data_IF_954281885973
#
_entry.id   IF_954281885973
#
_cell.length_a   1.000
_cell.length_b   1.000
_cell.length_c   1.000
_cell.angle_alpha   90.00
_cell.angle_beta   90.00
_cell.angle_gamma   90.00
#
_symmetry.space_group_name_H-M   'P 1'
#
loop_
_entity.id
_entity.type
_entity.pdbx_description
1 polymer ?
#
# COMPACT_ATOMS: atom_id res chain seq x y z
N UNK A 1 -5.73 14.42 12.70
CA UNK A 1 -4.74 14.01 12.94
C UNK A 1 -5.63 12.11 12.91
N UNK A 2 -5.58 11.21 11.97
CA UNK A 2 -5.86 9.96 11.94
C UNK A 2 -5.67 9.46 13.22
N UNK A 3 -6.71 8.91 14.09
CA UNK A 3 -6.52 8.13 15.46
C UNK A 3 -7.16 6.44 15.30
N UNK A 4 -7.42 6.34 14.12
CA UNK A 4 -7.11 4.90 14.19
C UNK A 4 -7.62 4.08 12.51
N UNK A 5 -6.96 3.29 12.44
CA UNK A 5 -7.05 2.79 10.84
C UNK A 5 -7.20 0.82 11.31
N UNK A 6 -8.43 0.61 10.03
CA UNK A 6 -8.57 -0.89 10.23
C UNK A 6 -8.49 -1.28 8.68
N UNK A 7 -8.11 -2.59 8.67
CA UNK A 7 -8.50 -3.64 7.69
C UNK A 7 -10.11 -3.93 7.81
N UNK A 8 -10.52 -3.85 6.48
CA UNK A 8 -12.17 -4.53 6.58
C UNK A 8 -12.15 -5.80 5.45
N UNK A 9 -13.17 -6.07 5.53
CA UNK A 9 -14.05 -6.74 4.73
C UNK A 9 -15.80 -6.70 4.35
N UNK A 10 -16.02 -7.33 3.07
CA UNK A 10 -17.55 -7.09 2.69
C UNK A 10 -18.50 -8.16 3.74
N UNK A 11 -17.69 -9.38 3.93
CA UNK A 11 -18.27 -9.86 5.30
C UNK A 11 -18.69 -9.23 6.70
N UNK A 12 -18.45 -7.96 6.75
CA UNK A 12 -18.08 -7.40 8.32
C UNK A 12 -17.43 -7.94 8.83
N UNK A 13 -15.75 -7.94 8.44
CA UNK A 13 -14.74 -8.32 9.29
C UNK A 13 -14.07 -7.03 9.09
N UNK A 14 -13.59 -6.65 10.73
CA UNK A 14 -13.10 -5.10 11.03
C UNK A 14 -12.00 -5.65 12.21
N UNK A 15 -10.30 -5.42 11.09
CA UNK A 15 -9.86 -5.40 11.70
C UNK A 15 -8.38 -4.95 12.63
N UNK A 16 -9.18 -3.69 13.68
CA UNK A 16 -8.33 -2.85 14.47
C UNK A 16 -6.89 -3.26 14.07
N UNK A 17 -6.00 -1.48 13.66
CA UNK A 17 -4.46 -1.83 14.32
C UNK A 17 -4.36 -0.49 15.29
N UNK A 18 -3.02 -1.40 15.98
CA UNK A 18 -2.27 -0.57 17.18
C UNK A 18 -1.78 0.30 16.71
N UNK A 19 -1.85 1.68 16.51
CA UNK A 19 -1.12 2.90 15.89
C UNK A 19 0.20 3.19 16.56
N UNK A 20 -0.04 2.68 17.75
CA UNK A 20 1.14 2.99 18.78
C UNK A 20 2.36 1.90 18.71
N UNK A 21 2.35 0.99 18.22
CA UNK A 21 3.05 -0.17 17.30
C UNK A 21 4.29 0.33 16.36
N UNK A 22 5.23 0.00 16.47
CA UNK A 22 6.37 0.10 15.22
C UNK A 22 6.03 -0.71 14.23
N UNK A 23 5.50 -0.80 13.40
CA UNK A 23 5.37 -1.70 12.14
C UNK A 23 6.39 -1.67 10.99
N UNK A 24 6.97 -0.82 11.50
CA UNK A 24 8.37 -0.75 10.40
C UNK A 24 9.61 -1.62 10.45
N UNK A 25 9.24 -2.28 11.56
CA UNK A 25 10.43 -3.13 11.76
C UNK A 25 9.90 -5.03 11.23
N UNK A 26 8.89 -5.14 10.15
CA UNK A 26 8.32 -6.27 9.43
C UNK A 26 7.19 -7.35 10.35
N UNK A 27 7.23 -6.25 11.24
CA UNK A 27 5.93 -7.02 12.64
C UNK A 27 4.94 -6.98 11.76
N UNK A 28 4.57 -8.56 12.03
CA UNK A 28 3.20 -8.88 11.24
C UNK A 28 1.52 -8.19 11.88
N UNK A 29 1.36 -6.85 10.74
CA UNK A 29 0.37 -5.73 11.16
C UNK A 29 -1.21 -6.95 11.57
N UNK A 30 -1.16 -7.94 11.52
CA UNK A 30 -2.47 -9.07 12.22
C UNK A 30 -1.80 -9.94 13.54
N UNK A 31 -0.99 -9.32 13.48
CA UNK A 31 -0.41 -10.18 14.95
C UNK A 31 -1.09 -10.24 16.21
N UNK A 32 -1.57 -11.24 16.65
CA UNK A 32 -2.57 -11.30 18.04
C UNK A 32 -3.86 -11.83 17.19
N UNK A 33 -3.99 -11.39 16.01
CA UNK A 33 -5.18 -11.89 15.08
C UNK A 33 -5.85 -13.50 15.90
N UNK A 34 -6.57 -13.85 16.11
CA UNK A 34 -6.70 -15.90 15.86
C UNK A 34 -7.02 -16.15 14.38
N UNK A 35 -6.55 -17.15 14.28
CA UNK A 35 -6.38 -17.73 13.56
C UNK A 35 -7.97 -17.88 11.87
N UNK A 36 -8.88 -18.54 12.61
CA UNK A 36 -10.08 -18.23 12.51
C UNK A 36 -10.27 -17.04 11.37
N UNK A 37 -10.58 -15.85 12.32
CA UNK A 37 -10.43 -14.28 11.99
C UNK A 37 -9.28 -14.08 11.07
N UNK A 38 -8.29 -14.52 11.16
CA UNK A 38 -7.46 -14.50 9.55
C UNK A 38 -7.48 -14.84 9.14
N UNK A 39 -7.92 -16.16 8.65
CA UNK A 39 -8.23 -16.89 7.68
C UNK A 39 -9.31 -16.40 7.01
N UNK A 40 -10.59 -16.00 7.55
CA UNK A 40 -11.67 -15.43 6.83
C UNK A 40 -11.37 -13.98 6.51
N UNK A 41 -10.25 -13.09 7.04
CA UNK A 41 -9.83 -11.95 6.41
C UNK A 41 -9.23 -12.24 4.71
N UNK A 42 -8.45 -13.43 5.16
CA UNK A 42 -7.53 -13.62 3.88
C UNK A 42 -8.12 -14.36 2.68
N UNK A 43 -9.32 -14.65 2.85
CA UNK A 43 -10.14 -15.55 1.67
C UNK A 43 -10.88 -14.96 1.63
N UNK A 44 -11.32 -13.56 2.33
CA UNK A 44 -12.74 -12.81 1.98
C UNK A 44 -12.57 -12.15 0.36
N UNK A 45 -13.52 -12.03 -0.45
CA UNK A 45 -13.89 -11.90 -2.12
C UNK A 45 -13.39 -10.31 -2.01
N UNK A 46 -13.70 -9.13 -1.11
CA UNK A 46 -14.02 -8.54 -1.22
C UNK A 46 -12.79 -7.65 0.32
N UNK A 47 -11.41 -6.87 0.11
CA UNK A 47 -10.50 -6.04 0.64
C UNK A 47 -10.71 -4.24 0.90
N UNK A 48 -11.07 -3.87 2.13
CA UNK A 48 -10.78 -2.37 1.96
C UNK A 48 -9.75 -1.85 3.06
N UNK A 49 -10.43 -0.83 3.46
CA UNK A 49 -9.67 -0.28 4.43
C UNK A 49 -10.28 0.92 5.14
N UNK A 50 -10.71 1.12 6.36
CA UNK A 50 -11.01 2.29 7.14
C UNK A 50 -10.35 2.79 8.36
N UNK A 51 -9.93 4.52 8.17
CA UNK A 51 -9.67 5.34 9.31
C UNK A 51 -10.94 5.85 9.89
N UNK A 52 -10.32 6.53 10.96
CA UNK A 52 -11.08 7.21 11.70
C UNK A 52 -10.48 8.69 11.95
N UNK A 53 -10.84 9.90 11.97
CA UNK A 53 -10.66 11.38 12.56
C UNK A 53 -11.24 12.06 13.33
N UNK A 54 -10.80 11.84 14.93
CA UNK A 54 -12.02 12.08 15.83
C UNK A 54 -12.93 10.58 15.94
N UNK A 55 -14.23 11.66 15.53
CA UNK A 55 -15.91 10.57 15.29
C UNK A 55 -16.10 10.26 14.12
N UNK A 56 -15.13 11.01 13.43
CA UNK A 56 -15.60 10.90 11.86
C UNK A 56 -14.88 9.33 11.16
N UNK A 57 -15.85 8.56 10.69
CA UNK A 57 -14.84 7.25 9.71
C UNK A 57 -15.16 7.44 8.13
N UNK A 58 -14.46 7.15 7.45
CA UNK A 58 -13.78 7.07 5.91
C UNK A 58 -13.62 5.46 6.03
N UNK A 59 -14.30 4.92 4.78
CA UNK A 59 -14.38 3.74 4.42
C UNK A 59 -13.97 3.35 2.75
N UNK A 60 -13.21 2.56 2.49
CA UNK A 60 -12.61 1.92 0.80
C UNK A 60 -13.33 0.19 0.72
N UNK A 61 -13.67 0.40 0.25
CA UNK A 61 -14.13 -1.33 0.03
C UNK A 61 -15.04 -1.22 -1.50
N UNK A 62 -14.37 -1.90 -2.33
CA UNK A 62 -15.33 -2.20 -3.57
C UNK A 62 -15.40 -3.58 -4.34
N UNK A 63 -16.59 -4.15 -4.33
CA UNK A 63 -16.95 -5.69 -4.63
C UNK A 63 -15.90 -5.98 -5.30
N UNK A 64 -15.30 -7.01 -5.12
CA UNK A 64 -14.55 -8.17 -5.73
C UNK A 64 -13.30 -7.85 -5.71
N UNK A 65 -12.86 -6.66 -5.10
CA UNK A 65 -11.21 -6.05 -4.86
C UNK A 65 -11.01 -5.82 -3.90
N UNK A 66 -9.57 -5.58 -3.97
CA UNK A 66 -8.66 -6.10 -2.96
C UNK A 66 -8.06 -4.88 -2.55
N UNK A 67 -8.52 -3.85 -2.21
CA UNK A 67 -7.54 -2.51 -1.79
C UNK A 67 -6.92 -2.37 -0.81
N UNK A 68 -5.87 -2.44 -0.45
CA UNK A 68 -4.99 -1.91 0.49
C UNK A 68 -4.36 -0.48 1.01
N UNK A 69 -3.84 -0.31 1.92
CA UNK A 69 -3.17 0.73 2.17
C UNK A 69 -3.14 0.87 4.03
N UNK A 70 -2.19 1.76 3.59
CA UNK A 70 -1.55 2.15 4.89
C UNK A 70 -1.50 3.82 5.37
N UNK A 71 -1.76 4.06 6.65
CA UNK A 71 -1.33 5.33 7.73
C UNK A 71 0.00 5.90 7.45
N UNK A 72 0.01 7.25 7.46
CA UNK A 72 1.60 7.68 7.24
C UNK A 72 2.38 7.68 8.60
N UNK A 73 3.51 7.35 8.56
CA UNK A 73 3.88 7.22 10.13
C UNK A 73 3.59 8.63 11.11
N UNK A 74 3.57 9.69 10.81
CA UNK A 74 3.01 11.21 11.06
C UNK A 74 1.32 10.96 11.49
N UNK A 75 0.77 10.10 10.70
CA UNK A 75 -1.06 10.08 10.91
C UNK A 75 -1.55 10.68 9.97
N UNK A 76 -0.82 11.54 9.60
CA UNK A 76 -1.40 12.71 8.79
C UNK A 76 -2.08 12.38 7.28
N UNK A 77 -1.70 11.32 6.81
CA UNK A 77 -2.57 11.00 5.66
C UNK A 77 -2.37 9.98 5.12
N UNK A 78 -3.21 9.18 4.34
CA UNK A 78 -3.73 7.76 4.08
C UNK A 78 -2.94 7.64 2.80
N UNK A 79 -1.99 6.39 2.61
CA UNK A 79 -1.50 5.73 1.35
C UNK A 79 -1.87 4.65 0.66
N UNK A 80 -2.88 4.43 -0.36
CA UNK A 80 -3.92 3.31 -0.58
C UNK A 80 -3.43 3.15 -1.94
N UNK A 81 -3.52 1.53 -2.17
CA UNK A 81 -2.78 0.91 -3.45
C UNK A 81 -4.50 -0.10 -3.78
N UNK A 82 -4.81 0.66 -5.15
CA UNK A 82 -6.05 -0.32 -5.54
C UNK A 82 -5.41 -1.68 -6.56
N UNK A 83 -6.22 -2.24 -6.73
CA UNK A 83 -5.66 -3.62 -7.27
C UNK A 83 -5.42 -3.26 -8.90
N UNK A 84 -4.63 -3.33 -9.51
CA UNK A 84 -3.98 -3.06 -11.07
C UNK A 84 -4.70 -3.36 -11.63
N UNK A 85 -6.39 -3.57 -11.91
CA UNK A 85 -6.80 -3.44 -12.83
C UNK A 85 -8.01 -2.98 -12.54
N UNK A 86 -8.14 -2.08 -11.49
CA UNK A 86 -8.77 -1.37 -11.10
C UNK A 86 -9.13 0.04 -12.26
N UNK A 87 -10.98 0.06 -12.16
CA UNK A 87 -11.41 0.61 -13.26
C UNK A 87 -11.19 2.19 -13.17
N UNK A 88 -11.61 2.85 -11.71
CA UNK A 88 -10.65 4.33 -11.83
C UNK A 88 -9.40 4.81 -11.36
N UNK A 89 -8.59 4.11 -11.61
CA UNK A 89 -6.96 3.93 -10.67
C UNK A 89 -5.92 2.36 -11.17
N UNK A 90 -6.08 1.95 -12.27
CA UNK A 90 -5.58 1.22 -12.81
C UNK A 90 -4.08 1.14 -13.00
N UNK A 91 -3.43 0.21 -12.71
CA UNK A 91 -1.96 0.58 -13.43
C UNK A 91 -1.39 0.92 -14.38
N UNK A 92 -0.19 2.28 -14.47
CA UNK A 92 0.81 1.82 -13.49
C UNK A 92 0.34 2.94 -12.69
N UNK A 93 -0.84 3.27 -12.44
CA UNK A 93 -1.17 4.64 -11.59
C UNK A 93 -2.52 4.37 -10.65
N UNK A 94 -1.89 2.88 -9.26
CA UNK A 94 -2.71 2.32 -8.93
C UNK A 94 -2.83 2.91 -7.95
N UNK A 95 -1.86 3.43 -7.08
CA UNK A 95 -1.85 4.52 -5.93
C UNK A 95 -2.37 5.65 -5.64
N UNK A 96 -2.87 5.85 -4.53
CA UNK A 96 -4.02 7.24 -4.14
C UNK A 96 -3.22 7.43 -2.58
N UNK A 97 -2.59 8.61 -2.92
CA UNK A 97 -2.60 9.77 -1.09
C UNK A 97 -3.91 10.30 -1.23
N UNK A 98 -4.42 10.50 0.32
CA UNK A 98 -5.70 11.15 0.66
C UNK A 98 -5.24 11.82 1.78
N UNK A 99 -5.82 12.64 1.70
CA UNK A 99 -5.83 13.86 3.01
C UNK A 99 -6.55 12.90 4.09
N UNK A 100 -6.36 13.12 5.54
CA UNK A 100 -6.66 12.39 6.61
C UNK A 100 -8.71 12.58 6.77
N UNK A 101 -9.31 13.66 5.66
CA UNK A 101 -10.75 13.60 5.64
C UNK A 101 -11.38 13.01 4.28
N UNK A 102 -10.24 12.10 3.45
CA UNK A 102 -10.98 11.27 2.40
C UNK A 102 -10.82 12.52 1.51
N UNK A 103 -10.54 13.19 1.24
CA UNK A 103 -10.59 13.78 0.00
C UNK A 103 -8.77 13.57 -0.40
N UNK A 104 -8.83 13.46 -1.80
CA UNK A 104 -7.48 12.85 -2.69
C UNK A 104 -6.76 14.25 -2.77
N UNK A 105 -5.68 13.77 -2.47
CA UNK A 105 -4.40 14.61 -2.54
C UNK A 105 -4.02 14.48 -3.66
N UNK A 106 -3.53 13.30 -3.89
CA UNK A 106 -2.30 12.83 -5.08
C UNK A 106 -2.89 11.87 -5.94
N UNK A 107 -2.47 11.57 -6.67
CA UNK A 107 -2.86 10.24 -7.64
C UNK A 107 -0.95 10.68 -7.64
N UNK A 108 -0.50 9.05 -7.55
CA UNK A 108 0.96 8.64 -7.99
C UNK A 108 1.64 7.84 -9.28
N UNK A 109 2.14 8.23 -9.88
CA UNK A 109 2.95 7.51 -11.44
C UNK A 109 4.08 6.73 -10.89
N UNK A 110 3.87 5.45 -10.96
CA UNK A 110 4.80 4.26 -10.63
C UNK A 110 6.01 4.42 -11.56
N UNK A 111 7.10 4.76 -10.41
CA UNK A 111 8.26 4.92 -11.20
C UNK A 111 8.97 3.86 -11.98
N UNK A 112 10.05 3.98 -12.38
CA UNK A 112 10.84 3.00 -13.07
C UNK A 112 11.16 2.07 -11.65
N UNK A 113 11.73 0.81 -11.77
CA UNK A 113 12.36 0.34 -11.16
C UNK A 113 13.91 0.16 -10.97
N UNK A 114 14.77 0.52 -10.08
CA UNK A 114 15.94 1.10 -9.26
C UNK A 114 16.91 -0.10 -9.40
N UNK A 115 16.29 -1.07 -8.61
CA UNK A 115 16.67 -1.95 -7.84
C UNK A 115 17.66 -2.96 -8.76
N UNK A 116 18.99 -4.11 -8.12
CA UNK A 116 19.62 -4.50 -8.91
C UNK A 116 18.92 -5.71 -9.59
N UNK A 117 17.54 -6.33 -9.38
CA UNK A 117 17.27 -6.84 -10.16
C UNK A 117 16.31 -5.97 -11.18
N UNK A 118 16.14 -4.80 -11.68
CA UNK A 118 15.78 -4.28 -12.52
C UNK A 118 16.57 -4.65 -13.45
N UNK A 119 18.18 -4.20 -13.03
CA UNK A 119 19.33 -4.26 -14.29
C UNK A 119 19.00 -5.04 -14.85
N UNK A 120 19.32 -4.85 -16.55
CA UNK A 120 19.09 -5.60 -17.83
C UNK A 120 17.53 -6.33 -18.12
N UNK A 121 16.60 -5.60 -17.40
CA UNK A 121 15.28 -5.94 -17.95
C UNK A 121 14.94 -5.04 -18.62
N UNK A 122 14.88 -4.70 -19.81
CA UNK A 122 13.67 -4.11 -20.75
C UNK A 122 12.47 -3.92 -20.22
N UNK A 123 12.80 -2.81 -19.09
CA UNK A 123 11.85 -2.30 -18.15
C UNK A 123 10.90 -0.90 -18.95
N UNK A 124 10.19 -1.68 -20.04
CA UNK A 124 9.48 -0.30 -21.30
C UNK A 124 8.52 -0.18 -21.02
N UNK A 125 7.91 0.65 -20.39
CA UNK A 125 6.11 0.78 -20.49
C UNK A 125 5.86 0.39 -22.11
N UNK A 126 5.78 -0.54 -22.73
CA UNK A 126 5.15 -0.89 -24.37
C UNK A 126 3.66 -0.28 -24.27
N UNK A 127 2.81 0.17 -25.41
CA UNK A 127 1.22 0.47 -25.62
C UNK A 127 1.05 -1.14 -25.88
N UNK A 128 1.45 -2.55 -25.85
CA UNK A 128 0.92 -3.13 -26.25
C UNK A 128 0.88 -4.62 -25.35
N UNK A 129 1.12 -4.27 -24.04
CA UNK A 129 0.89 -5.83 -23.04
C UNK A 129 2.46 -6.92 -23.08
N UNK A 130 3.26 -6.58 -22.38
CA UNK A 130 3.90 -7.55 -21.80
C UNK A 130 4.49 -6.73 -20.97
N UNK A 131 4.49 -6.39 -19.67
CA UNK A 131 5.22 -6.39 -18.27
C UNK A 131 4.66 -5.26 -17.85
N UNK A 132 3.85 -5.88 -16.30
CA UNK A 132 2.68 -5.02 -15.46
C UNK A 132 3.73 -4.19 -14.34
N UNK A 133 3.46 -2.96 -14.79
CA UNK A 133 4.69 -2.44 -13.97
C UNK A 133 2.72 -1.69 -12.84
N UNK A 134 3.22 -1.94 -11.87
CA UNK A 134 2.00 -1.55 -10.95
C UNK A 134 2.25 -1.54 -8.81
N UNK A 135 1.71 -0.86 -8.32
CA UNK A 135 1.67 -0.87 -6.83
C UNK A 135 1.45 -2.00 -6.26
N UNK A 136 2.24 -2.44 -5.50
CA UNK A 136 1.65 -4.12 -5.06
C UNK A 136 0.89 -4.07 -3.36
N UNK A 137 1.47 -2.63 -2.70
CA UNK A 137 1.36 -2.25 -1.61
C UNK A 137 2.13 -1.43 -0.77
N UNK A 138 1.97 -1.04 0.79
CA UNK A 138 2.11 0.26 1.12
C UNK A 138 3.09 -0.69 2.37
N UNK A 139 3.69 0.09 3.37
CA UNK A 139 4.06 -0.25 4.28
C UNK A 139 4.70 1.14 5.15
N UNK A 140 5.02 0.98 6.49
CA UNK A 140 6.17 1.52 7.17
C UNK A 140 7.66 0.79 6.72
N UNK A 141 8.58 0.83 7.01
CA UNK A 141 9.81 0.73 6.56
C UNK A 141 11.01 1.58 7.43
N UNK A 142 11.87 1.19 7.27
CA UNK A 142 13.19 2.16 7.93
C UNK A 142 14.49 2.68 6.42
N UNK A 143 14.55 3.78 6.46
CA UNK A 143 15.82 4.22 5.87
C UNK A 143 17.38 3.48 5.78
N UNK A 144 17.85 4.13 5.48
CA UNK A 144 20.04 3.81 5.80
C UNK A 144 19.89 4.66 6.73
N UNK A 145 19.15 5.18 7.54
CA UNK A 145 19.53 6.45 8.78
C UNK A 145 18.65 6.01 9.94
N UNK A 146 17.73 5.08 9.56
CA UNK A 146 17.04 4.06 10.15
C UNK A 146 15.87 4.59 10.51
N UNK A 147 15.62 6.01 10.26
CA UNK A 147 14.22 6.65 10.09
C UNK A 147 13.43 5.61 9.32
N UNK A 148 12.21 6.03 10.51
CA UNK A 148 10.88 5.20 9.92
C UNK A 148 10.07 5.88 8.65
N UNK A 149 10.39 5.30 7.62
CA UNK A 149 9.50 6.11 6.65
C UNK A 149 8.36 5.79 6.00
N UNK A 150 7.41 6.21 5.18
CA UNK A 150 6.61 5.52 4.02
C UNK A 150 7.27 4.49 3.32
N UNK A 151 6.96 3.30 2.72
CA UNK A 151 7.69 2.97 2.08
C UNK A 151 6.14 2.27 1.22
N UNK A 152 6.62 2.02 -0.55
CA UNK A 152 5.55 1.63 -1.42
C UNK A 152 6.16 0.53 -1.91
N UNK A 153 6.10 -0.40 -2.53
CA UNK A 153 6.02 -1.80 -3.23
C UNK A 153 5.78 -1.66 -4.63
N UNK A 154 6.66 -1.76 -5.80
CA UNK A 154 6.58 -1.51 -6.95
C UNK A 154 6.80 -3.03 -7.66
N UNK A 155 5.83 -3.54 -7.97
CA UNK A 155 5.62 -4.50 -9.30
C UNK A 155 6.21 -4.68 -10.36
N UNK A 156 7.26 -5.13 -10.87
CA UNK A 156 7.57 -5.49 -12.22
C UNK A 156 7.59 -7.11 -12.63
N UNK A 157 7.27 -7.30 -14.00
CA UNK A 157 7.86 -8.56 -14.57
C UNK A 157 6.65 -9.54 -14.02
N UNK A 158 5.75 -9.25 -13.42
CA UNK A 158 4.73 -10.01 -12.80
C UNK A 158 5.14 -10.62 -11.20
N UNK A 159 6.67 -11.24 -11.08
CA UNK A 159 7.53 -12.06 -9.95
C UNK A 159 8.19 -11.38 -9.34
N UNK A 160 8.40 -9.87 -10.10
CA UNK A 160 9.45 -9.06 -9.33
C UNK A 160 9.32 -7.95 -8.36
N UNK A 161 9.70 -7.65 -7.40
CA UNK A 161 9.30 -6.58 -6.51
C UNK A 161 10.49 -5.62 -5.98
N UNK A 162 10.44 -4.59 -6.02
CA UNK A 162 11.63 -3.54 -4.94
C UNK A 162 10.33 -2.62 -4.12
N UNK A 163 10.88 -2.05 -2.96
CA UNK A 163 10.44 -1.23 -2.30
C UNK A 163 11.15 -0.08 -2.24
N UNK A 164 10.28 1.25 -2.09
CA UNK A 164 11.39 2.17 -2.18
C UNK A 164 10.56 3.48 -1.50
N UNK A 165 11.35 4.10 -0.88
CA UNK A 165 11.01 5.43 0.14
C UNK A 165 9.71 5.81 -1.13
N UNK A 166 8.97 6.47 0.02
CA UNK A 166 8.07 7.38 -0.66
C UNK A 166 7.86 8.53 0.32
N UNK A 167 8.25 9.96 -0.20
CA UNK A 167 7.92 10.86 -0.05
C UNK A 167 6.06 10.98 -0.31
N UNK A 168 5.29 11.63 0.62
CA UNK A 168 4.23 10.87 1.08
C UNK A 168 3.64 12.84 0.50
N UNK A 169 4.36 13.85 0.84
CA UNK A 169 3.90 15.04 0.56
C UNK A 169 4.08 15.48 -1.34
N UNK A 170 5.62 14.49 -1.28
CA UNK A 170 5.73 15.22 -2.58
C UNK A 170 5.43 14.32 -3.88
N UNK A 171 5.14 13.37 -3.65
CA UNK A 171 5.24 11.85 -4.44
C UNK A 171 6.13 11.60 -5.05
N UNK A 172 7.55 11.97 -4.28
CA UNK A 172 8.74 11.45 -5.17
C UNK A 172 9.03 9.96 -4.26
N UNK A 173 10.19 9.15 -5.21
CA UNK A 173 10.40 8.15 -4.60
C UNK A 173 12.10 8.05 -4.16
N UNK A 174 12.56 8.05 -3.21
CA UNK A 174 13.74 8.13 -2.17
C UNK A 174 14.58 6.59 -2.52
N UNK A 175 15.53 6.31 -2.17
CA UNK A 175 16.04 5.10 -2.40
C UNK A 175 15.47 3.36 -2.28
N UNK A 176 16.07 2.33 -3.15
CA UNK A 176 15.30 1.16 -3.06
C UNK A 176 15.51 0.57 -1.64
N UNK A 177 14.54 0.15 -0.90
CA UNK A 177 15.07 -0.66 0.62
C UNK A 177 15.30 -1.66 0.23
N UNK A 178 14.38 -2.27 -0.62
CA UNK A 178 14.79 -4.02 -0.58
C UNK A 178 14.18 -4.40 -1.92
N UNK A 179 14.56 -5.58 -2.54
CA UNK A 179 14.16 -6.04 -3.94
C UNK A 179 14.17 -7.41 -3.83
N UNK A 180 13.07 -8.15 -4.22
CA UNK A 180 12.74 -9.36 -4.26
C UNK A 180 12.04 -9.95 -5.30
N UNK A 181 11.99 -11.58 -5.56
CA UNK A 181 11.34 -12.46 -6.32
C UNK A 181 10.15 -13.29 -5.41
N UNK A 182 8.75 -12.75 -5.95
CA UNK A 182 7.77 -13.83 -5.08
C UNK A 182 7.27 -15.10 -5.43
#
# INVERSE_FOLDING_TARGET
MITGFHYITDNDIELALDLSKDYSRGIDMLEGVNHPTRTKYFTAPSKGIKWLVGEKEYTLIDAGMNITGFVTPDRTMMVVVYPYDHPQYPSPGNAVIYNEDGTIYKQLSCPNPISELAKGKDIVMNATGSMLLFFGGVVWDRNQKNEVVMAINIGFELEYYERRELNYITGEYGGCLRSWRQ
#
